data_IF_002211568976
#
_entry.id   IF_002211568976
#
_cell.length_a   1.000
_cell.length_b   1.000
_cell.length_c   1.000
_cell.angle_alpha   90.00
_cell.angle_beta   90.00
_cell.angle_gamma   90.00
#
_symmetry.space_group_name_H-M   'P 1'
#
loop_
_entity.id
_entity.type
_entity.pdbx_description
1 polymer ?
#
# COMPACT_ATOMS: atom_id res chain seq x y z
N UNK A 1 11.74 7.80 -9.71
CA UNK A 1 12.74 6.84 -9.15
C UNK A 1 11.61 6.73 -7.73
N UNK A 2 10.73 5.15 -7.74
CA UNK A 2 9.82 4.98 -6.47
C UNK A 2 10.55 5.02 -5.30
N UNK A 3 10.32 6.31 -4.44
CA UNK A 3 10.91 6.48 -2.97
C UNK A 3 10.32 5.42 -1.76
N UNK A 4 9.86 4.48 -2.19
CA UNK A 4 9.51 3.28 -1.41
C UNK A 4 10.07 1.83 -1.87
N UNK A 5 10.43 0.93 -1.17
CA UNK A 5 10.98 -0.26 -1.68
C UNK A 5 9.71 -1.06 -2.26
N UNK A 6 9.94 -2.03 -3.36
CA UNK A 6 8.65 -2.72 -3.77
C UNK A 6 8.58 -4.14 -2.51
N UNK A 7 9.37 -4.66 -2.18
CA UNK A 7 9.18 -5.10 -0.89
C UNK A 7 8.40 -4.44 0.27
N UNK A 8 8.19 -3.44 0.47
CA UNK A 8 7.65 -2.67 1.36
C UNK A 8 6.21 -2.31 1.14
N UNK A 9 6.14 -2.38 -0.21
CA UNK A 9 5.25 -1.71 -0.63
C UNK A 9 4.16 -3.82 -1.17
N UNK A 10 5.08 -4.97 -0.97
CA UNK A 10 4.19 -6.38 -1.16
C UNK A 10 4.11 -6.42 0.34
N UNK A 11 4.68 -6.16 1.38
CA UNK A 11 4.04 -5.84 2.94
C UNK A 11 3.11 -5.82 2.92
N UNK A 12 2.65 -4.90 2.66
CA UNK A 12 1.40 -3.43 3.23
C UNK A 12 0.30 -4.40 1.59
N UNK A 13 0.67 -4.86 0.68
CA UNK A 13 -0.28 -5.92 0.03
C UNK A 13 -0.56 -6.84 0.89
N UNK A 14 0.31 -7.78 1.08
CA UNK A 14 -0.34 -8.88 2.30
C UNK A 14 -1.10 -9.30 3.16
N UNK A 15 -0.90 -8.07 4.35
CA UNK A 15 -1.45 -7.38 5.34
C UNK A 15 -2.85 -7.19 4.52
N UNK A 16 -3.16 -6.01 3.82
CA UNK A 16 -4.51 -5.38 3.27
C UNK A 16 -5.16 -6.60 3.02
N UNK A 17 -4.50 -7.49 2.10
CA UNK A 17 -5.27 -9.15 1.68
C UNK A 17 -6.16 -9.87 3.21
N UNK A 18 -5.02 -9.70 3.92
CA UNK A 18 -5.78 -10.03 5.66
C UNK A 18 -6.98 -9.37 6.08
N UNK A 19 -6.26 -8.62 5.56
CA UNK A 19 -7.17 -7.50 6.81
C UNK A 19 -8.77 -7.34 6.15
N UNK A 20 -8.83 -7.52 4.67
CA UNK A 20 -9.58 -7.35 3.94
C UNK A 20 -10.86 -8.51 3.74
N UNK A 21 -10.03 -9.68 3.76
CA UNK A 21 -10.74 -11.05 3.91
C UNK A 21 -11.33 -11.23 5.58
N UNK A 22 -10.87 -10.35 6.58
CA UNK A 22 -11.39 -10.68 8.05
C UNK A 22 -12.25 -9.68 8.07
N UNK A 23 -12.62 -8.88 6.71
CA UNK A 23 -13.68 -8.01 6.57
C UNK A 23 -15.20 -8.33 6.68
N UNK A 24 -14.85 -9.53 5.90
CA UNK A 24 -15.95 -10.71 5.08
C UNK A 24 -16.79 -11.58 6.22
N UNK A 25 -15.76 -12.21 6.83
CA UNK A 25 -16.10 -13.50 8.01
C UNK A 25 -16.58 -12.46 9.34
N UNK A 26 -17.34 -13.38 10.06
CA UNK A 26 -18.59 -12.81 11.21
C UNK A 26 -17.40 -13.33 12.44
N UNK A 27 -15.88 -13.13 12.06
CA UNK A 27 -15.00 -13.05 13.05
C UNK A 27 -14.30 -11.97 13.81
N UNK A 28 -14.89 -10.90 14.44
CA UNK A 28 -14.41 -9.43 14.92
C UNK A 28 -12.89 -9.73 15.68
N UNK A 29 -12.13 -10.49 15.61
CA UNK A 29 -10.49 -10.99 16.32
C UNK A 29 -9.59 -10.75 15.33
N UNK A 30 -9.62 -11.70 14.59
CA UNK A 30 -8.75 -11.78 13.51
C UNK A 30 -8.28 -10.66 12.55
N UNK A 31 -9.77 -9.92 12.17
CA UNK A 31 -9.51 -8.53 10.91
C UNK A 31 -8.74 -6.98 12.12
N UNK A 32 -9.21 -7.20 13.55
CA UNK A 32 -8.58 -6.36 14.00
C UNK A 32 -7.67 -6.30 14.51
N UNK A 33 -6.59 -7.22 14.37
CA UNK A 33 -5.51 -7.18 14.49
C UNK A 33 -4.55 -7.19 12.84
N UNK A 34 -5.00 -8.13 12.16
CA UNK A 34 -4.55 -7.88 11.13
C UNK A 34 -4.45 -6.02 10.06
N UNK A 35 -5.81 -5.01 10.87
CA UNK A 35 -5.74 -3.76 10.61
C UNK A 35 -4.81 -2.86 11.47
N UNK A 36 -5.01 -3.73 12.69
CA UNK A 36 -3.84 -2.58 13.46
C UNK A 36 -2.42 -2.49 13.41
N UNK A 37 -2.15 -4.31 12.43
CA UNK A 37 -0.23 -4.31 12.13
C UNK A 37 -0.50 -3.64 10.75
N UNK A 38 -1.19 -3.57 10.26
CA UNK A 38 -1.28 -2.51 8.75
C UNK A 38 -1.41 -1.42 9.32
N UNK A 39 -2.16 -0.64 9.81
CA UNK A 39 -1.49 0.89 10.39
C UNK A 39 -0.55 1.01 10.77
N UNK A 40 -0.20 0.01 11.65
CA UNK A 40 1.35 0.31 12.42
C UNK A 40 2.46 0.63 11.27
N UNK A 41 2.15 -0.76 10.49
CA UNK A 41 3.57 -0.45 9.45
C UNK A 41 3.51 0.84 8.56
N UNK A 42 2.30 1.16 7.67
CA UNK A 42 2.27 2.33 7.47
C UNK A 42 2.65 3.77 7.79
N UNK A 43 2.06 3.55 9.51
CA UNK A 43 2.45 4.82 10.20
C UNK A 43 4.08 4.86 10.35
N UNK A 44 4.79 3.34 10.24
CA UNK A 44 6.14 3.75 10.64
C UNK A 44 7.34 4.08 9.17
N UNK A 45 6.21 4.05 8.04
CA UNK A 45 7.51 4.41 6.91
C UNK A 45 7.71 5.69 7.26
N UNK A 46 8.80 6.21 6.56
CA UNK A 46 8.46 7.77 6.52
C UNK A 46 8.08 8.58 5.63
N UNK A 47 7.97 10.11 5.32
CA UNK A 47 7.29 10.68 4.42
C UNK A 47 7.15 10.86 3.19
N UNK A 48 8.70 10.20 2.75
CA UNK A 48 8.60 10.20 1.29
C UNK A 48 7.89 8.42 0.81
N UNK A 49 8.01 7.90 1.72
CA UNK A 49 7.88 6.32 1.54
C UNK A 49 5.75 6.44 1.63
N UNK A 50 5.27 7.06 2.48
CA UNK A 50 3.88 7.43 2.69
C UNK A 50 3.66 8.00 1.25
N UNK A 51 4.41 8.90 0.60
CA UNK A 51 3.77 9.89 -0.39
C UNK A 51 3.58 9.05 -1.80
N UNK A 52 5.00 7.83 -1.76
CA UNK A 52 5.28 6.74 -2.71
C UNK A 52 3.82 5.77 -2.51
N UNK A 53 4.23 5.29 -1.24
CA UNK A 53 2.62 4.32 -1.14
C UNK A 53 1.24 4.63 -1.65
N UNK A 54 0.85 6.19 -1.39
CA UNK A 54 -0.15 6.25 -2.09
C UNK A 54 -0.39 7.10 -3.66
N UNK A 55 0.50 7.09 -3.84
CA UNK A 55 0.78 7.48 -5.68
C UNK A 55 0.34 6.03 -6.44
N UNK A 56 1.32 4.98 -5.72
CA UNK A 56 1.24 3.53 -6.49
C UNK A 56 -0.68 3.12 -6.27
N UNK A 57 -0.88 3.66 -4.70
CA UNK A 57 -2.62 3.35 -4.92
C UNK A 57 -3.27 4.25 -5.71
N UNK A 58 -3.00 5.14 -5.99
CA UNK A 58 -3.72 6.24 -7.17
C UNK A 58 -3.44 5.85 -8.61
N UNK A 59 -1.75 5.79 -8.92
CA UNK A 59 -1.82 4.45 -10.45
C UNK A 59 -2.45 3.69 -10.31
N UNK A 60 -2.35 2.24 -9.76
CA UNK A 60 -3.88 0.96 -9.88
C UNK A 60 -5.24 1.42 -9.75
N UNK A 61 -5.67 2.46 -9.53
CA UNK A 61 -7.03 2.83 -9.53
C UNK A 61 -7.33 3.62 -10.21
N UNK A 62 -6.16 4.13 -11.38
CA UNK A 62 -6.60 4.76 -12.49
C UNK A 62 -6.84 6.62 -12.68
N UNK A 63 -6.12 7.00 -10.72
CA UNK A 63 -6.57 8.84 -10.92
C UNK A 63 -4.79 9.61 -11.70
N UNK A 64 -4.09 8.30 -11.41
CA UNK A 64 -2.81 9.24 -12.61
C UNK A 64 -2.54 7.65 -13.27
N UNK A 65 -1.84 8.32 -14.10
CA UNK A 65 -0.74 7.10 -14.97
C UNK A 65 0.05 6.79 -14.48
N UNK A 66 1.23 5.62 -15.06
CA UNK A 66 2.84 5.62 -14.26
C UNK A 66 3.38 6.52 -14.85
N UNK A 67 3.48 7.08 -16.14
CA UNK A 67 4.05 8.09 -16.55
C UNK A 67 3.93 9.48 -15.61
N UNK A 68 2.68 9.86 -14.62
CA UNK A 68 2.48 10.60 -13.97
C UNK A 68 3.08 10.53 -12.70
N UNK A 69 3.70 9.38 -11.94
CA UNK A 69 4.50 9.23 -10.69
C UNK A 69 4.84 10.31 -10.28
N UNK A 70 5.75 11.16 -10.47
CA UNK A 70 6.51 12.17 -10.09
C UNK A 70 5.41 12.93 -9.33
N UNK A 71 3.93 13.22 -9.95
CA UNK A 71 3.37 14.36 -9.87
C UNK A 71 2.67 13.56 -8.75
N UNK A 72 2.11 12.79 -8.83
CA UNK A 72 1.21 11.67 -8.08
C UNK A 72 1.83 11.62 -6.38
N UNK A 73 3.08 11.52 -6.46
CA UNK A 73 3.99 11.56 -5.21
C UNK A 73 3.91 13.05 -4.63
N UNK A 74 4.47 14.15 -5.42
CA UNK A 74 4.24 15.64 -4.65
C UNK A 74 2.43 15.54 -4.37
N UNK A 75 1.91 15.44 -5.23
CA UNK A 75 0.46 15.72 -4.56
C UNK A 75 0.12 14.75 -3.49
N UNK A 76 0.33 13.49 -3.57
CA UNK A 76 0.33 13.03 -1.91
C UNK A 76 1.17 13.88 -1.05
N UNK A 77 2.10 14.12 -0.96
CA UNK A 77 3.11 14.47 -0.22
C UNK A 77 2.19 15.74 0.29
N UNK A 78 1.77 17.02 -0.70
CA UNK A 78 0.98 17.82 -0.31
C UNK A 78 -0.71 17.69 0.38
N UNK A 79 -0.88 16.80 0.23
CA UNK A 79 -2.49 16.57 0.73
C UNK A 79 -2.17 15.64 1.68
N UNK A 80 -1.38 15.13 2.24
CA UNK A 80 -0.99 14.55 3.71
C UNK A 80 -1.48 14.68 4.51
N UNK A 81 -2.72 15.68 4.74
CA UNK A 81 -3.08 16.58 5.97
C UNK A 81 -3.76 15.28 6.65
N UNK A 82 -4.66 13.99 6.43
CA UNK A 82 -5.15 12.86 7.09
C UNK A 82 -3.68 11.78 7.30
N UNK A 83 -3.65 10.95 8.64
CA UNK A 83 -2.45 9.97 9.02
C UNK A 83 -2.77 9.12 7.47
N UNK A 84 -1.58 9.00 6.95
CA UNK A 84 -1.63 8.18 5.47
C UNK A 84 -2.33 6.68 6.29
N UNK A 85 -2.05 5.89 6.86
CA UNK A 85 -2.23 4.67 7.83
C UNK A 85 -3.67 5.14 7.70
N UNK A 86 -4.83 5.74 8.23
CA UNK A 86 -6.56 6.20 8.03
C UNK A 86 -6.84 5.94 7.04
N UNK A 87 -6.35 7.30 5.57
CA UNK A 87 -6.69 7.39 4.78
C UNK A 87 -6.63 5.86 3.93
N UNK A 88 -5.14 4.53 3.76
CA UNK A 88 -5.12 3.71 3.55
C UNK A 88 -6.37 2.67 3.44
N UNK A 89 -6.49 2.78 5.30
CA UNK A 89 -7.58 1.44 5.91
C UNK A 89 -9.14 1.78 5.64
N UNK A 90 -9.40 2.96 4.84
CA UNK A 90 -10.81 3.40 4.61
C UNK A 90 -10.51 2.78 3.06
N UNK A 91 -9.81 2.95 2.21
CA UNK A 91 -9.68 2.09 0.81
C UNK A 91 -10.36 0.06 0.72
N UNK A 92 -11.41 0.06 0.23
CA UNK A 92 -11.52 -1.40 -0.27
C UNK A 92 -10.75 -1.68 -1.48
N UNK A 93 -10.10 -2.84 -1.43
CA UNK A 93 -9.81 -3.72 -2.42
C UNK A 93 -8.18 -3.04 -2.28
N UNK A 94 -7.44 -2.60 -1.46
CA UNK A 94 -6.28 -1.38 -1.44
C UNK A 94 -5.10 -2.63 -2.11
N UNK A 95 -5.20 -3.36 -1.44
CA UNK A 95 -3.83 -4.48 -2.03
C UNK A 95 -4.32 -4.72 -3.60
N UNK A 96 -5.32 -5.04 -3.70
CA UNK A 96 -5.93 -5.32 -5.63
C UNK A 96 -4.97 -4.09 -5.99
N UNK A 97 -5.20 -2.26 -6.00
CA UNK A 97 -5.11 -1.58 -6.25
C UNK A 97 -3.43 -1.02 -6.13
N UNK A 98 -3.15 -1.53 -5.45
CA UNK A 98 -1.36 -1.51 -4.73
C UNK A 98 -1.11 -2.35 -5.57
N UNK A 99 -1.08 -3.54 -5.95
CA UNK A 99 -0.44 -4.73 -6.82
C UNK A 99 -1.04 -4.08 -8.47
N UNK A 100 -1.57 -3.92 -8.91
CA UNK A 100 -2.27 -2.63 -9.92
C UNK A 100 -0.72 -1.73 -9.89
N UNK A 101 -0.87 -1.00 -9.35
CA UNK A 101 0.22 0.18 -9.70
C UNK A 101 1.35 -0.16 -9.43
N UNK A 102 1.50 -1.07 -8.88
CA UNK A 102 3.15 -2.21 -8.91
C UNK A 102 3.36 -2.64 -10.54
N UNK A 103 2.79 -3.46 -11.30
CA UNK A 103 2.25 -3.18 -12.31
C UNK A 103 2.72 -2.45 -13.22
N UNK A 104 1.90 -1.52 -13.56
CA UNK A 104 2.00 -0.39 -14.20
C UNK A 104 3.14 0.43 -14.45
N UNK A 105 4.01 0.02 -12.93
CA UNK A 105 4.91 0.68 -12.95
C UNK A 105 6.49 0.38 -13.34
N UNK A 106 6.17 -1.52 -13.94
CA UNK A 106 6.74 -2.34 -14.42
C UNK A 106 7.91 -2.94 -13.42
N UNK A 107 6.94 -3.03 -12.05
CA UNK A 107 7.87 -4.07 -10.85
C UNK A 107 6.61 -5.50 -10.46
N UNK A 108 7.45 -5.93 -10.42
CA UNK A 108 6.47 -7.60 -10.44
C UNK A 108 6.66 -7.53 -8.77
N UNK A 109 5.27 -7.73 -8.17
CA UNK A 109 4.66 -8.15 -7.21
C UNK A 109 5.81 -9.41 -6.75
N UNK A 110 5.46 -10.59 -7.09
CA UNK A 110 5.97 -12.07 -7.02
C UNK A 110 7.65 -11.46 -6.61
N UNK A 111 8.17 -10.47 -7.38
CA UNK A 111 9.69 -10.75 -6.86
C UNK A 111 10.12 -10.03 -5.35
N UNK A 112 9.27 -9.20 -5.52
CA UNK A 112 8.58 -8.23 -4.38
C UNK A 112 8.47 -9.18 -2.58
N UNK A 113 7.36 -10.11 -3.36
CA UNK A 113 7.21 -11.20 -2.19
C UNK A 113 8.19 -12.23 -1.74
N UNK A 114 8.84 -12.56 -2.64
CA UNK A 114 9.94 -13.69 -2.56
C UNK A 114 11.25 -13.13 -1.65
N UNK A 115 11.12 -11.46 -1.79
CA UNK A 115 12.15 -10.51 -0.95
C UNK A 115 12.12 -10.73 0.32
N UNK A 116 10.33 -10.70 0.82
CA UNK A 116 10.02 -10.23 1.96
C UNK A 116 10.32 -12.09 2.59
N UNK A 117 10.19 -13.18 2.13
CA UNK A 117 9.67 -14.58 2.41
C UNK A 117 11.33 -14.73 3.22
N UNK A 118 12.10 -13.74 2.30
CA UNK A 118 13.67 -14.51 2.32
C UNK A 118 14.24 -13.33 3.68
N UNK A 119 13.15 -12.66 4.02
CA UNK A 119 13.78 -11.69 4.99
C UNK A 119 13.45 -11.96 6.80
N UNK A 120 12.37 -13.53 6.58
CA UNK A 120 11.89 -13.94 7.75
C UNK A 120 12.46 -14.95 8.07
#
# INVERSE_FOLDING_TARGET
>A
MLPISPAKVAHVIIRARQFDAGMGAFEGGGSRAAGAELAAFVKGLNEEEKAALVAVFWIGRGTYGPDELAEAIETARAEASTPTEDYLMGVPLLADYLEDGLEALGLSVEDAEDSVLRMT
#
